data_IF_058677860892
#
_entry.id   IF_058677860892
#
_cell.length_a   1.000
_cell.length_b   1.000
_cell.length_c   1.000
_cell.angle_alpha   90.00
_cell.angle_beta   90.00
_cell.angle_gamma   90.00
#
_symmetry.space_group_name_H-M   'P 1'
#
loop_
_entity.id
_entity.type
_entity.pdbx_description
1 polymer ?
#
# COMPACT_ATOMS: atom_id res chain seq x y z
N UNK A 1 41.76 13.32 19.56
CA UNK A 1 42.45 13.79 18.52
C UNK A 1 41.93 14.68 17.33
N UNK A 2 42.26 15.89 17.86
CA UNK A 2 42.46 17.17 16.70
C UNK A 2 40.73 17.65 16.49
N UNK A 3 40.61 18.49 16.30
CA UNK A 3 40.96 20.15 16.74
C UNK A 3 39.96 21.18 16.55
N UNK A 4 39.42 21.87 17.33
CA UNK A 4 38.69 22.83 17.48
C UNK A 4 38.96 23.71 16.77
N UNK A 5 38.25 24.51 15.54
CA UNK A 5 38.70 25.88 14.95
C UNK A 5 37.57 26.81 15.14
N UNK A 6 37.41 27.79 16.48
CA UNK A 6 36.29 28.80 16.72
C UNK A 6 37.10 29.88 16.41
N UNK A 7 36.54 30.58 15.34
CA UNK A 7 36.91 32.20 14.88
C UNK A 7 35.75 33.01 15.48
N UNK A 8 35.81 33.92 16.53
CA UNK A 8 35.39 35.20 16.95
C UNK A 8 35.62 36.28 16.11
N UNK A 9 34.70 36.86 15.30
CA UNK A 9 34.57 38.63 15.39
C UNK A 9 33.73 39.03 15.49
N UNK A 10 33.81 39.55 16.84
CA UNK A 10 32.88 41.20 17.24
C UNK A 10 33.01 42.19 16.23
N UNK A 11 31.66 42.98 16.48
CA UNK A 11 31.77 44.30 16.79
C UNK A 11 30.60 45.37 16.29
N UNK A 12 29.81 45.86 16.16
CA UNK A 12 29.53 47.35 15.83
C UNK A 12 28.43 47.10 15.47
N UNK A 13 27.27 47.59 15.69
CA UNK A 13 25.75 48.42 14.98
C UNK A 13 26.32 49.91 14.57
N UNK A 14 26.33 50.43 13.84
CA UNK A 14 26.33 51.81 12.93
C UNK A 14 24.79 52.32 12.90
N UNK A 15 23.69 52.73 13.45
CA UNK A 15 22.40 53.30 12.95
C UNK A 15 22.93 54.38 12.01
N UNK A 16 22.17 54.32 10.64
CA UNK A 16 22.69 55.51 10.01
C UNK A 16 21.38 55.58 9.36
N UNK A 17 20.46 56.76 9.62
CA UNK A 17 18.96 57.66 8.99
C UNK A 17 19.80 57.39 7.70
N UNK A 18 18.98 57.29 6.52
CA UNK A 18 18.56 58.24 5.04
C UNK A 18 19.62 58.30 3.78
N UNK A 19 19.74 58.44 2.98
CA UNK A 19 19.43 59.08 1.48
C UNK A 19 18.92 58.30 1.01
N UNK A 20 17.55 58.52 0.30
CA UNK A 20 16.89 58.12 -1.27
C UNK A 20 17.83 58.40 -2.27
N UNK A 21 18.21 56.75 -2.95
CA UNK A 21 19.27 57.05 -4.21
C UNK A 21 17.95 56.61 -5.34
N UNK A 22 18.03 57.11 -6.03
CA UNK A 22 17.06 56.60 -7.88
C UNK A 22 18.44 55.90 -8.09
N UNK A 23 18.16 54.69 -8.09
CA UNK A 23 19.43 53.92 -9.01
C UNK A 23 18.36 53.18 -10.21
N UNK A 24 18.78 53.18 -11.38
CA UNK A 24 18.45 52.57 -12.55
C UNK A 24 18.37 51.17 -12.79
N UNK A 25 16.86 51.12 -13.40
CA UNK A 25 16.93 49.47 -13.34
C UNK A 25 17.70 49.00 -14.23
N UNK A 26 18.94 48.28 -13.80
CA UNK A 26 19.58 47.38 -14.66
C UNK A 26 18.87 45.99 -15.51
N UNK A 27 18.34 46.13 -16.74
CA UNK A 27 17.30 44.78 -17.04
C UNK A 27 18.70 43.24 -16.75
N UNK A 28 18.11 42.81 -15.85
CA UNK A 28 18.81 41.40 -15.87
C UNK A 28 18.54 40.66 -16.56
N UNK A 29 18.65 39.72 -17.68
CA UNK A 29 18.55 38.75 -18.06
C UNK A 29 17.61 37.70 -17.76
N UNK A 30 16.45 37.26 -18.06
CA UNK A 30 15.35 36.42 -17.16
C UNK A 30 16.37 34.63 -17.73
N UNK A 31 17.03 34.07 -16.13
CA UNK A 31 16.73 32.51 -16.40
C UNK A 31 15.63 32.27 -16.42
N UNK A 32 15.91 30.74 -17.72
CA UNK A 32 14.93 30.27 -18.19
C UNK A 32 13.78 29.63 -16.77
N UNK A 33 12.72 29.73 -16.85
CA UNK A 33 11.43 29.17 -15.70
C UNK A 33 11.95 27.92 -16.19
N UNK A 34 12.21 27.09 -14.94
CA UNK A 34 12.34 25.79 -14.82
C UNK A 34 10.97 25.58 -14.95
N UNK A 35 10.40 24.62 -15.95
CA UNK A 35 9.19 23.99 -15.85
C UNK A 35 8.86 22.87 -14.67
N UNK A 36 8.29 23.35 -13.63
CA UNK A 36 8.06 22.30 -12.53
C UNK A 36 7.17 21.25 -13.14
N UNK A 37 7.55 20.18 -13.66
CA UNK A 37 6.89 18.80 -14.06
C UNK A 37 6.17 18.68 -13.05
N UNK A 38 4.65 18.48 -12.87
CA UNK A 38 4.10 18.18 -11.80
C UNK A 38 3.83 16.46 -12.16
N UNK A 39 4.77 16.03 -10.97
CA UNK A 39 4.54 14.61 -10.94
C UNK A 39 2.89 14.27 -10.52
N UNK A 40 2.09 13.94 -11.71
CA UNK A 40 0.94 13.48 -11.14
C UNK A 40 0.66 12.46 -9.77
N UNK A 41 -0.45 13.37 -8.99
CA UNK A 41 -0.66 12.98 -7.88
C UNK A 41 -0.91 11.57 -7.62
N UNK A 42 -0.68 10.79 -7.13
CA UNK A 42 -1.40 9.32 -6.73
C UNK A 42 -2.53 9.42 -6.18
N UNK A 43 -3.59 9.75 -6.26
CA UNK A 43 -5.03 9.53 -5.64
C UNK A 43 -5.06 8.44 -4.84
N UNK A 44 -5.34 8.96 -3.03
CA UNK A 44 -5.38 7.73 -2.07
C UNK A 44 -6.47 6.75 -2.27
N UNK A 45 -6.86 5.78 -2.11
CA UNK A 45 -7.86 5.26 -2.55
C UNK A 45 -9.27 5.84 -1.83
N UNK A 46 -10.54 5.52 -2.03
CA UNK A 46 -11.92 6.11 -1.88
C UNK A 46 -12.13 4.86 -1.49
N UNK A 47 -12.94 4.88 0.03
CA UNK A 47 -13.69 3.66 0.46
C UNK A 47 -15.53 4.05 -0.41
N UNK A 48 -15.77 2.82 -0.79
CA UNK A 48 -17.64 2.41 -1.60
C UNK A 48 -18.07 2.06 -0.37
N UNK A 49 -17.95 1.43 0.58
CA UNK A 49 -18.81 0.61 1.18
C UNK A 49 -17.93 -0.29 2.33
N UNK A 50 -18.53 -0.49 3.70
CA UNK A 50 -17.82 -0.93 4.50
C UNK A 50 -19.44 -2.73 4.42
N UNK A 51 -19.14 -4.03 4.72
CA UNK A 51 -19.56 -5.46 4.94
C UNK A 51 -18.71 -6.09 5.74
N UNK A 52 -19.18 -5.81 7.15
CA UNK A 52 -19.07 -6.55 8.16
C UNK A 52 -17.62 -6.42 8.26
N UNK A 53 -16.56 -7.44 8.00
CA UNK A 53 -15.05 -7.46 8.07
C UNK A 53 -14.56 -7.05 6.41
N UNK A 54 -15.17 -6.89 5.62
CA UNK A 54 -14.42 -6.43 4.15
C UNK A 54 -14.87 -5.06 3.77
N UNK A 55 -13.94 -3.96 3.32
CA UNK A 55 -14.38 -3.06 2.95
C UNK A 55 -14.00 -2.90 1.27
N UNK A 56 -14.99 -2.42 0.34
CA UNK A 56 -14.77 -1.96 -0.49
C UNK A 56 -14.35 -0.62 -0.88
N UNK A 57 -13.12 -0.71 -2.26
CA UNK A 57 -12.37 0.51 -2.29
C UNK A 57 -12.48 0.70 -3.58
N UNK A 58 -12.33 2.35 -4.12
CA UNK A 58 -11.44 2.35 -5.52
C UNK A 58 -10.63 3.38 -5.96
N UNK A 59 -9.93 3.47 -6.78
CA UNK A 59 -9.10 4.54 -7.38
C UNK A 59 -9.03 4.64 -8.94
N UNK A 60 -8.07 5.77 -8.80
CA UNK A 60 -7.86 6.10 -10.27
C UNK A 60 -6.51 5.42 -11.20
N UNK A 61 -6.39 5.07 -11.73
CA UNK A 61 -5.70 4.69 -12.44
C UNK A 61 -5.48 4.89 -14.15
N UNK A 62 -5.09 6.09 -14.05
CA UNK A 62 -5.21 6.69 -15.68
C UNK A 62 -6.44 6.61 -16.11
N UNK A 63 -7.08 5.72 -17.11
CA UNK A 63 -8.00 6.68 -17.61
C UNK A 63 -9.33 5.20 -16.65
N UNK A 64 -8.89 4.37 -16.07
CA UNK A 64 -9.45 3.40 -15.90
C UNK A 64 -9.54 3.26 -14.26
N UNK A 65 -10.77 2.92 -13.44
CA UNK A 65 -11.02 2.91 -12.12
C UNK A 65 -10.49 1.47 -11.33
N UNK A 66 -9.74 1.19 -10.79
CA UNK A 66 -9.42 0.40 -10.22
C UNK A 66 -10.24 -0.16 -8.88
N UNK A 67 -11.04 -1.23 -8.89
CA UNK A 67 -11.94 -1.49 -7.67
C UNK A 67 -11.75 -3.28 -6.66
N UNK A 68 -11.17 -3.15 -5.52
CA UNK A 68 -10.95 -3.72 -4.67
C UNK A 68 -11.29 -4.09 -3.54
N UNK A 69 -11.52 -5.29 -2.93
CA UNK A 69 -12.09 -5.64 -1.41
C UNK A 69 -10.76 -5.74 -0.60
N UNK A 70 -10.97 -5.58 0.57
CA UNK A 70 -9.61 -5.74 1.23
C UNK A 70 -10.33 -6.12 2.90
N UNK A 71 -9.74 -6.69 3.76
CA UNK A 71 -9.90 -7.11 4.82
C UNK A 71 -8.23 -6.93 5.62
N UNK A 72 -8.70 -7.01 7.02
CA UNK A 72 -7.64 -7.10 8.49
C UNK A 72 -7.51 -8.16 8.74
N UNK A 73 -6.54 -8.61 9.95
CA UNK A 73 -6.48 -9.82 10.43
C UNK A 73 -7.24 -9.37 11.64
N UNK A 74 -8.01 -10.49 12.32
CA UNK A 74 -8.76 -10.20 13.28
C UNK A 74 -7.96 -10.70 14.77
N UNK A 75 -6.86 -11.80 14.16
CA UNK A 75 -5.98 -12.37 15.02
C UNK A 75 -4.41 -12.11 14.19
N UNK A 76 -3.38 -11.85 15.28
CA UNK A 76 -1.95 -11.96 14.26
C UNK A 76 -1.30 -12.87 15.34
N UNK A 77 -0.04 -13.79 15.33
CA UNK A 77 0.51 -14.68 15.70
C UNK A 77 1.95 -14.48 14.91
N UNK A 78 2.82 -14.79 15.98
CA UNK A 78 2.84 -14.52 17.68
C UNK A 78 2.92 -13.75 18.44
N UNK A 79 2.10 -13.64 19.53
CA UNK A 79 1.99 -11.80 20.10
C UNK A 79 3.51 -11.64 20.18
N UNK A 80 3.33 -10.31 20.62
CA UNK A 80 4.30 -9.55 21.31
C UNK A 80 5.68 -9.04 19.99
N UNK A 81 5.77 -9.28 18.94
CA UNK A 81 6.10 -8.62 17.96
C UNK A 81 4.96 -7.62 17.15
N UNK A 82 6.20 -6.59 16.56
CA UNK A 82 5.42 -6.01 15.74
C UNK A 82 5.36 -6.58 14.04
N UNK A 83 3.98 -6.75 13.57
CA UNK A 83 3.43 -7.50 12.36
C UNK A 83 3.40 -6.32 11.46
N UNK A 84 3.35 -5.06 11.96
CA UNK A 84 3.18 -3.98 10.65
C UNK A 84 1.46 -4.38 10.27
N UNK A 85 1.09 -3.70 8.84
CA UNK A 85 0.08 -3.81 8.35
C UNK A 85 -0.58 -5.03 7.35
N UNK A 86 -1.21 -5.86 7.56
CA UNK A 86 -1.51 -7.02 6.94
C UNK A 86 -2.80 -6.75 6.17
N UNK A 87 -2.82 -7.48 5.22
CA UNK A 87 -4.12 -7.14 4.42
C UNK A 87 -4.71 -8.55 3.37
N UNK A 88 -5.08 -8.87 3.53
CA UNK A 88 -5.75 -9.59 2.16
C UNK A 88 -6.64 -9.05 1.25
N UNK A 89 -6.34 -8.86 0.28
CA UNK A 89 -7.20 -8.17 -0.97
C UNK A 89 -7.50 -8.84 -2.18
N UNK A 90 -9.01 -8.65 -2.40
CA UNK A 90 -9.10 -9.31 -3.48
C UNK A 90 -10.00 -8.22 -4.46
N UNK A 91 -8.69 -8.01 -5.81
CA UNK A 91 -8.74 -6.83 -6.92
C UNK A 91 -9.78 -7.30 -7.89
N UNK A 92 -10.49 -6.46 -8.50
CA UNK A 92 -11.18 -7.09 -9.89
C UNK A 92 -9.94 -6.43 -10.92
N UNK A 93 -9.70 -7.74 -12.26
CA UNK A 93 -9.17 -7.33 -13.31
C UNK A 93 -9.70 -6.39 -14.31
N UNK A 94 -9.07 -4.98 -14.19
CA UNK A 94 -9.90 -4.16 -15.22
C UNK A 94 -9.94 -4.86 -17.00
N UNK A 95 -11.45 -4.58 -17.24
CA UNK A 95 -11.32 -4.64 -18.70
C UNK A 95 -12.00 -6.22 -18.87
N UNK A 96 -11.77 -7.17 -17.67
CA UNK A 96 -12.46 -8.72 -17.85
C UNK A 96 -13.69 -8.59 -17.32
N UNK A 97 -14.74 -9.49 -18.03
CA UNK A 97 -15.53 -9.42 -17.15
C UNK A 97 -15.51 -10.44 -15.78
N UNK A 98 -15.54 -10.12 -14.50
CA UNK A 98 -15.58 -10.36 -13.60
C UNK A 98 -14.36 -11.91 -13.15
N UNK A 99 -13.62 -10.88 -13.17
CA UNK A 99 -11.88 -11.91 -12.94
C UNK A 99 -11.42 -11.13 -12.24
N UNK A 100 -10.99 -12.09 -11.05
CA UNK A 100 -10.78 -11.62 -9.46
C UNK A 100 -9.22 -12.34 -9.29
N UNK A 101 -8.59 -11.00 -8.56
CA UNK A 101 -6.81 -11.82 -8.15
C UNK A 101 -6.74 -11.31 -7.04
N UNK A 102 -6.90 -12.26 -6.07
CA UNK A 102 -6.58 -12.50 -4.79
C UNK A 102 -4.92 -12.38 -4.30
N UNK A 103 -4.67 -11.46 -3.13
CA UNK A 103 -3.12 -10.75 -3.10
C UNK A 103 -3.06 -11.19 -1.85
N UNK A 104 -2.12 -11.52 -0.45
CA UNK A 104 -1.47 -11.32 0.41
C UNK A 104 -0.70 -9.99 0.81
N UNK A 105 -1.14 -8.93 1.38
CA UNK A 105 0.17 -7.59 1.48
C UNK A 105 0.49 -8.00 2.97
N UNK A 106 1.49 -8.44 2.82
CA UNK A 106 2.44 -8.40 4.34
C UNK A 106 3.06 -7.14 4.42
N UNK A 107 3.05 -6.97 6.35
CA UNK A 107 3.66 -5.83 6.51
C UNK A 107 4.89 -5.80 7.00
N UNK A 108 5.50 -6.91 6.14
CA UNK A 108 7.29 -6.72 6.37
C UNK A 108 7.50 -7.51 5.27
N UNK A 109 8.72 -7.59 4.75
CA UNK A 109 9.42 -8.26 3.44
C UNK A 109 9.56 -10.19 4.43
N UNK A 110 8.89 -10.45 2.97
CA UNK A 110 8.69 -12.48 3.45
C UNK A 110 9.94 -12.85 3.06
N UNK A 111 10.12 -13.97 3.67
CA UNK A 111 11.63 -14.71 2.95
C UNK A 111 11.67 -14.64 1.74
N UNK A 112 12.98 -14.54 1.33
CA UNK A 112 12.91 -15.34 -0.24
C UNK A 112 12.85 -16.39 -0.51
N UNK A 113 12.39 -16.92 -1.62
CA UNK A 113 12.25 -18.54 -2.03
C UNK A 113 10.89 -19.23 -1.35
N UNK A 114 10.25 -17.99 -0.11
CA UNK A 114 9.13 -19.15 0.91
C UNK A 114 7.97 -19.01 -0.33
N UNK A 115 7.13 -19.91 0.72
CA UNK A 115 5.39 -19.14 0.02
C UNK A 115 4.80 -18.90 1.08
N UNK A 116 3.52 -17.90 0.68
CA UNK A 116 2.29 -18.11 1.72
C UNK A 116 1.39 -18.86 1.58
N UNK A 117 0.89 -19.67 2.62
CA UNK A 117 -0.48 -21.27 2.82
C UNK A 117 -1.30 -19.95 3.20
N UNK A 118 -2.62 -19.83 2.24
CA UNK A 118 -3.74 -19.70 2.42
C UNK A 118 -5.17 -20.54 3.07
N UNK A 119 -5.29 -20.89 4.06
CA UNK A 119 -5.60 -21.94 4.60
C UNK A 119 -7.43 -21.30 4.69
N UNK A 120 -8.62 -21.90 3.89
CA UNK A 120 -9.66 -21.74 4.48
C UNK A 120 -10.67 -22.93 4.50
N UNK A 121 -11.04 -23.13 5.62
CA UNK A 121 -11.44 -24.30 6.51
C UNK A 121 -10.44 -25.29 6.02
N UNK A 122 -10.88 -26.41 5.38
CA UNK A 122 -10.00 -27.35 4.66
C UNK A 122 -9.28 -27.45 3.62
N UNK A 123 -9.37 -26.14 2.84
CA UNK A 123 -8.48 -25.65 1.52
C UNK A 123 -6.96 -25.10 1.55
N UNK A 124 -6.32 -25.67 1.30
CA UNK A 124 -5.24 -24.80 1.24
C UNK A 124 -4.77 -24.15 0.08
N UNK A 125 -4.62 -22.98 -0.33
CA UNK A 125 -3.67 -22.15 -1.58
C UNK A 125 -2.48 -21.48 -1.38
N UNK A 126 -1.56 -22.18 -2.25
CA UNK A 126 -0.29 -21.98 -2.25
C UNK A 126 -0.05 -20.25 -2.65
N UNK A 127 0.47 -19.48 -2.72
CA UNK A 127 0.99 -18.12 -3.11
C UNK A 127 2.37 -18.42 -3.29
N UNK A 128 3.21 -17.92 -4.69
CA UNK A 128 3.74 -17.25 -5.22
C UNK A 128 4.35 -15.88 -3.89
N UNK A 129 5.81 -15.61 -3.72
CA UNK A 129 5.75 -14.00 -2.91
C UNK A 129 6.93 -13.35 -3.77
N UNK A 130 6.61 -12.33 -3.40
CA UNK A 130 7.62 -11.27 -4.03
C UNK A 130 7.70 -9.80 -3.29
N UNK A 131 8.92 -9.29 -2.45
CA UNK A 131 8.98 -8.55 -1.45
C UNK A 131 7.88 -8.72 -0.28
N UNK A 132 6.96 -8.26 -0.60
CA UNK A 132 5.98 -8.27 0.93
C UNK A 132 4.98 -8.67 0.44
N UNK A 133 4.29 -8.96 -0.74
CA UNK A 133 2.83 -9.53 -1.49
C UNK A 133 3.07 -11.20 -1.49
N UNK A 134 2.31 -11.38 -1.77
CA UNK A 134 1.58 -12.75 -2.20
C UNK A 134 0.65 -12.53 -3.14
N UNK A 135 1.02 -13.95 -4.44
CA UNK A 135 -0.10 -13.92 -5.18
C UNK A 135 -0.49 -15.69 -5.53
N UNK A 136 -1.85 -16.04 -5.99
CA UNK A 136 -2.00 -17.79 -6.00
C UNK A 136 -0.83 -18.14 -7.27
N UNK A 137 0.14 -18.81 -7.52
CA UNK A 137 1.21 -19.61 -8.16
C UNK A 137 0.13 -20.00 -9.52
N UNK A 138 -0.83 -20.27 -9.34
CA UNK A 138 -1.59 -20.67 -10.93
C UNK A 138 -2.57 -19.87 -10.95
N UNK A 139 -2.69 -19.09 -12.10
CA UNK A 139 -4.18 -18.02 -12.19
C UNK A 139 -5.54 -18.86 -12.23
N UNK A 140 -5.34 -19.98 -12.62
CA UNK A 140 -6.36 -20.71 -13.08
C UNK A 140 -7.20 -21.26 -11.65
N UNK A 141 -6.24 -20.87 -10.51
CA UNK A 141 -6.66 -22.16 -9.21
C UNK A 141 -7.50 -20.20 -8.39
N UNK A 142 -7.36 -19.20 -8.93
CA UNK A 142 -7.78 -18.26 -8.47
C UNK A 142 -9.76 -17.90 -8.34
N UNK A 143 -10.27 -18.36 -9.49
CA UNK A 143 -11.84 -19.02 -8.92
C UNK A 143 -11.88 -19.71 -7.78
N UNK A 144 -11.08 -20.74 -7.43
CA UNK A 144 -11.43 -22.00 -6.75
C UNK A 144 -11.14 -20.97 -5.31
N UNK A 145 -10.49 -20.63 -5.47
CA UNK A 145 -9.88 -19.76 -3.90
C UNK A 145 -11.00 -18.42 -3.13
N UNK A 146 -11.61 -17.84 -4.58
CA UNK A 146 -12.36 -17.28 -4.62
C UNK A 146 -14.20 -17.79 -4.43
N UNK A 147 -14.43 -18.66 -4.59
CA UNK A 147 -15.14 -19.65 -4.28
C UNK A 147 -15.08 -19.93 -2.69
N UNK A 148 -13.98 -20.29 -2.62
CA UNK A 148 -13.72 -21.10 -0.86
C UNK A 148 -13.73 -20.24 -0.30
N UNK A 149 -13.69 -18.77 -0.57
CA UNK A 149 -13.79 -17.28 0.67
C UNK A 149 -15.14 -17.06 0.45
N UNK A 150 -16.26 -16.56 -0.46
CA UNK A 150 -17.23 -16.74 -0.65
C UNK A 150 -18.42 -18.18 0.35
N UNK A 151 -17.34 -19.11 0.57
CA UNK A 151 -18.69 -20.03 1.17
C UNK A 151 -18.15 -20.51 2.33
N UNK A 152 -17.10 -20.24 3.04
CA UNK A 152 -16.03 -20.00 3.83
C UNK A 152 -16.36 -19.02 5.14
N UNK A 153 -16.12 -19.63 5.86
CA UNK A 153 -16.07 -18.44 7.57
C UNK A 153 -15.30 -18.02 7.87
N UNK A 154 -13.57 -18.59 7.99
CA UNK A 154 -13.07 -17.90 8.46
C UNK A 154 -11.17 -18.37 7.56
N UNK A 155 -10.34 -17.26 7.45
CA UNK A 155 -9.14 -17.52 6.57
C UNK A 155 -7.91 -17.39 6.97
N UNK A 156 -6.98 -18.24 7.43
CA UNK A 156 -5.78 -18.20 8.28
C UNK A 156 -4.57 -17.89 6.99
N UNK A 157 -3.90 -16.90 6.61
CA UNK A 157 -2.94 -17.00 6.07
C UNK A 157 -1.02 -16.69 6.32
N UNK A 158 -0.58 -17.78 6.61
CA UNK A 158 0.70 -18.36 7.03
C UNK A 158 2.09 -17.87 5.76
N UNK A 159 3.07 -17.04 6.65
CA UNK A 159 3.73 -16.64 6.00
C UNK A 159 4.97 -16.76 6.94
N UNK A 160 6.27 -16.34 6.21
CA UNK A 160 7.59 -16.49 7.00
C UNK A 160 8.24 -15.00 6.79
N UNK A 161 8.79 -14.26 7.70
CA UNK A 161 9.55 -13.11 7.48
C UNK A 161 11.03 -13.36 7.12
N UNK A 162 11.42 -12.15 6.41
CA UNK A 162 12.75 -12.26 6.32
C UNK A 162 13.63 -12.79 7.13
N UNK A 163 13.38 -12.31 8.04
CA UNK A 163 14.04 -12.57 9.84
C UNK A 163 14.24 -14.10 10.38
N UNK A 164 12.92 -15.09 9.32
CA UNK A 164 12.94 -16.30 9.85
C UNK A 164 11.61 -16.72 10.89
N UNK A 165 10.71 -15.39 11.19
CA UNK A 165 9.99 -15.61 11.57
C UNK A 165 8.37 -16.35 11.46
N UNK A 166 8.25 -17.03 11.62
CA UNK A 166 6.80 -18.11 11.01
C UNK A 166 5.56 -16.43 11.60
N UNK A 167 4.99 -16.52 11.00
CA UNK A 167 3.85 -15.74 11.25
C UNK A 167 2.29 -16.19 10.85
N UNK A 168 1.19 -15.76 11.46
CA UNK A 168 -0.14 -16.63 10.84
C UNK A 168 -1.17 -15.14 11.25
N UNK A 169 -2.15 -15.26 10.14
CA UNK A 169 -2.88 -14.01 10.55
C UNK A 169 -4.56 -14.75 10.22
N UNK A 170 -5.73 -14.29 11.07
CA UNK A 170 -6.89 -14.93 11.27
C UNK A 170 -7.48 -13.73 10.24
N UNK A 171 -8.62 -14.10 9.16
CA UNK A 171 -9.41 -13.45 8.51
C UNK A 171 -10.93 -13.97 8.83
N UNK A 172 -11.26 -13.25 9.14
CA UNK A 172 -12.99 -13.65 9.17
C UNK A 172 -13.83 -13.10 7.96
N UNK A 173 -14.12 -13.63 6.92
CA UNK A 173 -14.54 -13.96 5.48
C UNK A 173 -16.36 -13.49 5.87
N UNK A 174 -16.75 -12.97 6.51
CA UNK A 174 -18.02 -12.68 7.16
C UNK A 174 -18.04 -11.08 6.41
N UNK A 175 -19.17 -11.01 5.33
CA UNK A 175 -19.27 -9.85 4.16
C UNK A 175 -18.46 -9.95 2.76
N UNK A 176 -17.69 -10.83 2.80
CA UNK A 176 -16.97 -11.14 1.16
C UNK A 176 -17.98 -10.94 0.45
N UNK A 177 -18.69 -12.00 0.23
CA UNK A 177 -19.34 -11.84 -1.02
C UNK A 177 -20.74 -10.58 -1.26
N UNK A 178 -20.75 -10.09 0.12
CA UNK A 178 -21.59 -8.54 -0.28
C UNK A 178 -20.64 -7.51 -0.97
N UNK A 179 -19.23 -7.33 -0.24
CA UNK A 179 -18.49 -6.67 -0.82
C UNK A 179 -18.07 -7.28 -2.17
N UNK A 180 -17.58 -7.97 -2.60
CA UNK A 180 -17.42 -8.42 -4.19
C UNK A 180 -18.01 -7.89 -5.15
N UNK A 181 -19.89 -8.45 -4.41
CA UNK A 181 -20.68 -8.22 -5.68
C UNK A 181 -20.89 -6.26 -5.75
N UNK A 182 -20.51 -5.17 -4.61
CA UNK A 182 -20.35 -4.00 -4.20
C UNK A 182 -19.36 -3.65 -5.58
N UNK A 183 -18.25 -4.65 -5.72
CA UNK A 183 -17.14 -3.84 -6.75
C UNK A 183 -17.48 -4.34 -8.37
N UNK A 184 -18.12 -5.58 -7.92
CA UNK A 184 -18.39 -6.20 -9.74
C UNK A 184 -18.94 -5.59 -11.05
N UNK A 185 -19.37 -4.34 -10.32
CA UNK A 185 -20.19 -3.35 -11.66
C UNK A 185 -18.86 -1.72 -11.49
N UNK A 186 -18.05 -2.25 -11.38
CA UNK A 186 -16.99 -1.63 -11.41
C UNK A 186 -16.25 -1.20 -13.20
N UNK A 187 -16.57 -0.02 -13.67
CA UNK A 187 -15.39 0.17 -14.99
C UNK A 187 -14.22 1.11 -14.32
#
# INVERSE_FOLDING_TARGET
MFLRSTAIALSLVLAGAGIASAQSKKSQPAAPAAQQQATPASTAPTRIQQFQAWGAYSYKSGANTVCYVLSVPTEKKPAGIDHGDNFFIVSQRPGQNISYEPQAMMGYTVKENSKIDVVIDNKTFVMFTKDKAGWVENAAQEPALVAAMKTGHSMTVNATSRKGTSTSYSYSLSGISAALKQVEGCK
#
